data_IF_209608963468
#
_entry.id   IF_209608963468
#
_cell.length_a   1.000
_cell.length_b   1.000
_cell.length_c   1.000
_cell.angle_alpha   90.00
_cell.angle_beta   90.00
_cell.angle_gamma   90.00
#
_symmetry.space_group_name_H-M   'P 1'
#
loop_
_entity.id
_entity.type
_entity.pdbx_description
1 polymer ?
#
# COMPACT_ATOMS: atom_id res chain seq x y z
N UNK A 1 -7.62 11.63 2.61
CA UNK A 1 -8.78 11.84 2.33
C UNK A 1 -9.11 12.60 4.06
N UNK A 2 -9.48 13.87 3.88
CA UNK A 2 -10.29 13.93 5.35
C UNK A 2 -11.60 13.31 5.71
N UNK A 3 -11.65 12.86 6.98
CA UNK A 3 -13.04 11.87 6.91
C UNK A 3 -13.06 11.82 8.87
N UNK A 4 -14.05 11.39 9.02
CA UNK A 4 -14.47 11.33 10.50
C UNK A 4 -13.68 10.39 11.44
N UNK A 5 -12.94 10.49 12.41
CA UNK A 5 -12.21 9.29 12.78
C UNK A 5 -13.00 9.18 14.24
N UNK A 6 -12.96 7.94 14.84
CA UNK A 6 -14.24 8.16 15.78
C UNK A 6 -13.62 7.89 17.08
N UNK A 7 -14.04 8.81 18.02
CA UNK A 7 -13.67 10.17 19.10
C UNK A 7 -12.36 10.90 18.92
N UNK A 8 -12.19 11.24 18.12
CA UNK A 8 -11.31 12.37 17.19
C UNK A 8 -11.78 13.23 16.50
N UNK A 9 -12.96 13.12 16.04
CA UNK A 9 -13.33 14.46 15.01
C UNK A 9 -12.80 13.96 13.57
N UNK A 10 -12.96 15.36 12.79
CA UNK A 10 -12.65 15.27 11.40
C UNK A 10 -11.23 15.34 11.10
N UNK A 11 -10.50 14.24 10.95
CA UNK A 11 -8.62 14.41 10.91
C UNK A 11 -8.70 13.70 9.53
N UNK A 12 -7.57 13.91 9.05
CA UNK A 12 -6.93 12.78 7.93
C UNK A 12 -6.57 11.40 8.30
N UNK A 13 -7.27 10.30 7.08
CA UNK A 13 -7.93 8.87 7.33
C UNK A 13 -6.64 8.40 8.29
N UNK A 14 -5.15 8.68 7.42
CA UNK A 14 -4.08 7.89 8.07
C UNK A 14 -3.88 8.18 9.43
N UNK A 15 -4.30 9.19 10.31
CA UNK A 15 -3.98 9.73 11.93
C UNK A 15 -5.03 8.68 12.82
N UNK A 16 -5.83 7.78 11.90
CA UNK A 16 -6.75 6.78 12.74
C UNK A 16 -5.89 5.26 13.03
N UNK A 17 -4.86 5.23 12.01
CA UNK A 17 -4.09 4.32 12.62
C UNK A 17 -2.52 5.38 13.87
N UNK A 18 -2.42 6.44 13.76
CA UNK A 18 -1.44 7.02 14.42
C UNK A 18 -2.10 6.96 15.60
N UNK A 19 -3.33 7.51 16.20
CA UNK A 19 -4.29 7.18 17.31
C UNK A 19 -4.28 5.91 17.93
N UNK A 20 -4.68 5.24 17.23
CA UNK A 20 -5.47 3.93 17.68
C UNK A 20 -5.23 2.71 17.01
N UNK A 21 -4.40 2.73 16.24
CA UNK A 21 -3.34 1.33 15.69
C UNK A 21 -4.35 0.65 14.35
N UNK A 22 -4.40 -0.18 14.53
CA UNK A 22 -4.83 -1.00 13.40
C UNK A 22 -7.00 -1.19 13.54
N UNK A 23 -6.80 -1.39 15.12
CA UNK A 23 -8.33 -1.17 15.48
C UNK A 23 -9.12 -0.12 14.93
N UNK A 24 -8.90 1.26 15.32
CA UNK A 24 -9.04 2.54 15.07
C UNK A 24 -9.20 2.67 13.21
N UNK A 25 -7.97 2.73 12.80
CA UNK A 25 -8.31 2.72 11.60
C UNK A 25 -9.76 1.39 10.77
N UNK A 26 -9.19 0.46 11.44
CA UNK A 26 -10.64 -0.22 10.38
C UNK A 26 -12.02 -0.08 10.43
N UNK A 27 -12.30 0.72 12.35
CA UNK A 27 -13.22 1.06 12.42
C UNK A 27 -13.44 2.80 11.55
N UNK A 28 -12.48 3.26 11.35
CA UNK A 28 -12.65 4.44 10.35
C UNK A 28 -13.03 3.97 9.53
N UNK A 29 -12.15 3.07 8.47
CA UNK A 29 -13.09 2.44 7.23
C UNK A 29 -13.78 2.06 7.15
N UNK A 30 -14.38 0.77 7.95
CA UNK A 30 -15.47 0.57 7.86
C UNK A 30 -16.63 2.02 8.80
N UNK A 31 -16.90 2.45 9.04
CA UNK A 31 -17.76 3.40 9.00
C UNK A 31 -17.41 4.68 7.90
N UNK A 32 -16.69 5.12 7.33
CA UNK A 32 -16.74 5.50 6.55
C UNK A 32 -16.95 5.09 5.17
N UNK A 33 -16.58 3.97 4.69
CA UNK A 33 -17.08 3.09 3.45
C UNK A 33 -17.94 2.11 3.41
N UNK A 34 -18.69 2.12 4.48
CA UNK A 34 -19.77 0.95 5.01
C UNK A 34 -19.52 -0.23 4.49
N UNK A 35 -18.52 -0.45 5.27
CA UNK A 35 -17.94 -1.61 4.97
C UNK A 35 -17.36 -2.97 6.73
N UNK A 36 -17.43 -3.65 6.50
CA UNK A 36 -17.59 -5.16 7.53
C UNK A 36 -16.04 -6.10 7.79
N UNK A 37 -14.57 -4.79 6.97
CA UNK A 37 -13.41 -5.68 7.84
C UNK A 37 -13.16 -6.10 9.04
N UNK A 38 -12.81 -6.91 8.78
CA UNK A 38 -12.28 -7.56 10.29
C UNK A 38 -10.82 -8.37 10.87
N UNK A 39 -10.08 -8.04 9.65
CA UNK A 39 -8.74 -8.43 9.24
C UNK A 39 -8.10 -7.68 8.85
N UNK A 40 -6.57 -7.56 9.30
CA UNK A 40 -5.42 -6.62 8.92
C UNK A 40 -4.23 -7.24 9.00
N UNK A 41 -3.24 -6.84 7.84
CA UNK A 41 -1.67 -6.99 8.14
C UNK A 41 -1.00 -5.61 8.36
N UNK A 42 -0.24 -5.31 8.98
CA UNK A 42 0.62 -3.92 8.95
C UNK A 42 2.20 -4.03 8.83
N UNK A 43 2.75 -3.78 8.02
CA UNK A 43 4.77 -3.81 7.88
C UNK A 43 4.73 -2.61 7.82
N UNK A 44 6.32 -2.12 8.45
CA UNK A 44 6.97 -1.09 8.64
C UNK A 44 8.14 -1.04 7.62
N UNK A 45 8.85 -0.31 7.54
CA UNK A 45 9.99 -0.20 6.47
C UNK A 45 11.09 -1.74 6.28
N UNK A 46 11.21 -2.28 7.93
CA UNK A 46 12.00 -3.32 7.61
C UNK A 46 11.51 -4.47 7.19
N UNK A 47 10.20 -4.63 7.71
CA UNK A 47 9.15 -5.46 6.93
C UNK A 47 9.00 -5.81 5.26
N UNK A 48 8.71 -4.95 5.27
CA UNK A 48 8.46 -4.32 3.70
C UNK A 48 10.20 -4.34 2.80
N UNK A 49 11.30 -4.26 3.20
CA UNK A 49 12.34 -4.71 2.49
C UNK A 49 12.26 -6.44 2.42
N UNK A 50 12.08 -7.01 3.63
CA UNK A 50 12.42 -8.20 4.45
C UNK A 50 11.14 -9.13 3.07
N UNK A 51 10.08 -9.08 2.98
CA UNK A 51 9.02 -8.91 2.50
C UNK A 51 9.78 -9.41 0.62
N UNK A 52 9.65 -8.17 0.13
CA UNK A 52 10.40 -8.17 -1.38
C UNK A 52 11.66 -8.82 -1.57
N UNK A 53 12.92 -8.69 -0.06
CA UNK A 53 13.82 -9.78 -0.42
C UNK A 53 13.35 -11.13 -0.94
N UNK A 54 12.43 -11.88 0.15
CA UNK A 54 11.98 -13.13 0.60
C UNK A 54 11.48 -13.60 -1.19
N UNK A 55 10.76 -12.63 -1.53
CA UNK A 55 10.21 -12.79 -2.90
C UNK A 55 11.31 -13.24 -3.86
N UNK A 56 12.65 -12.51 -3.75
CA UNK A 56 13.59 -12.53 -4.90
C UNK A 56 13.30 -11.04 -5.56
N UNK A 57 12.67 -10.07 -4.77
CA UNK A 57 12.69 -8.70 -5.48
C UNK A 57 11.38 -8.60 -6.83
N UNK A 58 11.65 -7.13 -7.00
CA UNK A 58 10.52 -7.26 -7.75
C UNK A 58 10.67 -6.64 -9.35
N UNK A 59 9.68 -6.77 -10.17
CA UNK A 59 10.60 -6.06 -11.49
C UNK A 59 9.73 -4.95 -12.17
N UNK A 60 10.86 -3.72 -11.92
CA UNK A 60 10.11 -2.41 -12.44
C UNK A 60 10.56 -1.88 -13.25
N UNK A 61 9.52 -1.49 -14.42
CA UNK A 61 9.85 -1.10 -15.25
C UNK A 61 10.40 0.91 -15.00
N UNK A 62 11.84 1.23 -14.33
CA UNK A 62 12.14 2.62 -13.87
C UNK A 62 12.07 3.37 -14.31
N UNK A 63 11.12 4.39 -14.66
CA UNK A 63 11.06 5.92 -15.67
C UNK A 63 12.75 6.72 -15.11
N UNK A 64 12.84 7.22 -16.38
CA UNK A 64 14.25 8.27 -16.08
C UNK A 64 14.27 9.16 -15.13
N UNK A 65 12.97 10.06 -15.05
CA UNK A 65 12.82 10.94 -13.58
C UNK A 65 12.13 10.21 -12.70
N UNK A 66 12.06 8.82 -12.51
CA UNK A 66 12.31 8.15 -10.74
C UNK A 66 13.52 7.88 -10.16
N UNK A 67 15.10 7.39 -11.30
CA UNK A 67 15.73 6.99 -11.12
C UNK A 67 16.39 7.60 -9.90
N UNK A 68 16.43 9.22 -9.93
CA UNK A 68 17.29 9.85 -8.95
C UNK A 68 16.19 9.83 -7.50
N UNK A 69 15.45 10.00 -7.19
CA UNK A 69 14.16 9.77 -6.35
C UNK A 69 14.22 8.70 -5.73
N UNK A 70 14.62 7.46 -6.51
CA UNK A 70 14.82 6.19 -5.64
C UNK A 70 15.80 6.40 -4.87
N UNK A 71 17.26 7.08 -5.49
CA UNK A 71 18.24 6.81 -4.78
C UNK A 71 18.54 7.84 -3.61
N UNK A 72 17.85 9.03 -4.00
CA UNK A 72 17.34 9.76 -2.89
C UNK A 72 16.78 9.32 -1.44
N UNK A 73 15.55 8.60 -1.67
CA UNK A 73 14.78 7.96 -0.78
C UNK A 73 15.41 6.75 -0.19
N UNK A 74 16.22 6.06 -0.61
CA UNK A 74 17.30 5.13 -0.26
C UNK A 74 18.06 5.46 0.76
N UNK A 75 18.35 6.89 0.76
CA UNK A 75 19.37 7.41 1.34
C UNK A 75 18.92 8.21 2.46
N UNK A 76 17.20 8.87 2.76
CA UNK A 76 16.30 8.59 4.08
C UNK A 76 16.19 7.74 4.61
N UNK A 77 15.76 6.49 4.02
CA UNK A 77 15.92 5.02 4.76
C UNK A 77 16.88 4.85 5.39
N UNK A 78 18.42 5.07 4.78
CA UNK A 78 19.37 3.96 6.05
C UNK A 78 19.32 5.39 7.02
N UNK A 79 19.06 6.39 7.06
CA UNK A 79 19.07 6.76 8.26
C UNK A 79 17.65 6.57 9.13
N UNK A 80 17.13 6.60 8.95
CA UNK A 80 15.78 5.72 9.67
C UNK A 80 15.54 4.94 10.10
N UNK A 81 16.54 3.59 9.30
CA UNK A 81 16.45 2.12 9.71
C UNK A 81 17.92 1.30 9.24
N UNK A 82 19.13 2.00 9.31
CA UNK A 82 20.01 1.73 8.54
C UNK A 82 20.22 0.94 7.56
N UNK A 83 21.04 0.03 7.51
CA UNK A 83 21.65 -0.74 6.00
C UNK A 83 22.33 -0.22 4.67
N UNK A 84 22.79 -0.69 4.06
CA UNK A 84 22.82 -0.47 2.48
C UNK A 84 22.22 0.62 1.65
N UNK A 85 22.81 0.82 0.86
CA UNK A 85 22.02 1.95 -0.19
C UNK A 85 22.97 1.13 -1.49
N UNK A 86 21.89 0.22 -2.01
CA UNK A 86 22.80 -0.25 -3.51
C UNK A 86 22.14 0.51 -4.23
N UNK A 87 22.58 1.61 -5.12
CA UNK A 87 22.07 2.12 -6.20
C UNK A 87 21.49 1.80 -7.15
N UNK A 88 20.26 2.41 -7.19
CA UNK A 88 19.84 1.95 -9.21
C UNK A 88 20.46 2.84 -10.22
N UNK A 89 21.25 2.58 -10.92
CA UNK A 89 22.10 2.81 -12.25
C UNK A 89 21.85 3.26 -13.05
N UNK A 90 20.14 3.35 -13.66
CA UNK A 90 20.13 3.45 -15.05
C UNK A 90 18.55 3.08 -15.15
N UNK A 91 17.89 4.09 -15.94
CA UNK A 91 16.53 3.28 -16.45
C UNK A 91 16.23 1.93 -16.87
N UNK A 92 15.01 2.16 -17.48
CA UNK A 92 14.40 0.32 -17.66
C UNK A 92 14.19 -0.36 -16.96
N UNK A 93 13.95 -1.61 -17.45
CA UNK A 93 13.24 -2.94 -16.47
C UNK A 93 14.56 -3.28 -15.62
N UNK A 94 14.20 -3.11 -14.32
CA UNK A 94 15.10 -3.24 -13.30
C UNK A 94 14.40 -4.49 -12.24
N UNK A 95 15.20 -4.94 -11.47
CA UNK A 95 14.95 -6.53 -10.70
C UNK A 95 15.29 -5.21 -9.23
N UNK A 96 14.49 -4.91 -8.50
CA UNK A 96 14.71 -3.83 -7.47
C UNK A 96 14.52 -5.07 -6.23
N UNK A 97 15.60 -5.10 -5.13
CA UNK A 97 15.51 -5.35 -4.01
C UNK A 97 14.24 -4.36 -3.05
N UNK A 98 14.51 -5.12 -1.59
CA UNK A 98 13.37 -4.56 -0.91
C UNK A 98 14.02 -3.03 -0.25
N UNK A 99 15.45 -2.40 -0.24
CA UNK A 99 15.68 -1.59 -0.09
C UNK A 99 15.28 -0.38 -1.34
N UNK A 100 15.57 -0.73 -2.64
CA UNK A 100 15.48 -0.64 -3.91
C UNK A 100 13.44 0.07 -4.37
N UNK A 101 13.30 -0.98 -3.87
CA UNK A 101 11.91 -1.05 -3.83
C UNK A 101 10.79 -0.27 -2.85
N UNK A 102 11.42 -0.07 -1.86
CA UNK A 102 10.66 0.83 -0.68
C UNK A 102 11.12 2.77 -1.38
N UNK A 103 12.59 2.72 -1.74
CA UNK A 103 12.98 3.75 -2.49
C UNK A 103 11.97 4.34 -3.15
N UNK A 104 11.32 3.25 -4.26
CA UNK A 104 10.57 3.47 -5.18
C UNK A 104 9.53 3.84 -4.77
N UNK A 105 8.57 3.08 -3.67
CA UNK A 105 7.20 3.06 -3.08
C UNK A 105 6.79 4.65 -2.98
N UNK A 106 8.40 5.31 -2.40
CA UNK A 106 8.41 6.57 -1.10
C UNK A 106 8.66 7.70 -2.27
N UNK A 107 8.41 7.61 -3.81
CA UNK A 107 8.38 8.90 -4.59
C UNK A 107 7.13 9.46 -4.56
N UNK A 108 7.70 11.07 -3.98
CA UNK A 108 6.04 11.97 -4.14
C UNK A 108 6.36 12.93 -4.86
N UNK A 109 7.66 12.99 -5.45
CA UNK A 109 7.77 14.91 -6.16
C UNK A 109 7.73 14.61 -7.62
N UNK A 110 7.64 13.72 -8.16
CA UNK A 110 7.66 13.36 -9.85
C UNK A 110 6.32 12.72 -9.89
N UNK A 111 5.94 12.61 -11.93
CA UNK A 111 4.82 12.80 -12.43
C UNK A 111 3.96 13.17 -11.97
N UNK A 112 2.94 12.85 -11.92
CA UNK A 112 1.85 13.05 -11.56
C UNK A 112 0.95 13.28 -9.68
N UNK A 113 2.39 13.63 -9.01
CA UNK A 113 2.24 13.08 -7.52
C UNK A 113 2.12 12.38 -6.83
N UNK A 114 1.05 12.38 -5.99
CA UNK A 114 -0.08 11.12 -5.19
C UNK A 114 -0.46 10.26 -5.93
N UNK A 115 -0.75 10.61 -6.67
CA UNK A 115 -1.32 10.10 -7.60
C UNK A 115 -0.92 8.46 -8.28
N UNK A 116 0.18 9.12 -8.86
CA UNK A 116 1.64 8.04 -9.34
C UNK A 116 1.80 7.35 -8.06
N UNK A 117 1.87 7.56 -7.15
CA UNK A 117 2.59 7.13 -5.49
C UNK A 117 1.39 6.28 -5.38
N UNK A 118 0.62 5.83 -5.37
CA UNK A 118 0.08 4.81 -5.30
C UNK A 118 -0.49 4.09 -6.67
N UNK A 119 -0.16 4.21 -7.69
CA UNK A 119 0.09 3.60 -8.69
C UNK A 119 1.50 2.39 -8.32
N UNK A 120 2.94 2.96 -7.94
CA UNK A 120 3.96 2.84 -7.82
C UNK A 120 3.81 1.50 -6.61
N UNK A 121 3.07 2.06 -5.66
CA UNK A 121 2.66 0.97 -4.16
C UNK A 121 2.04 -0.10 -4.75
N UNK A 122 0.70 0.22 -5.83
CA UNK A 122 -0.06 -1.11 -6.81
C UNK A 122 0.96 -1.60 -7.53
N UNK A 123 1.64 -1.51 -7.93
CA UNK A 123 2.71 -1.82 -9.22
C UNK A 123 3.76 -3.22 -8.32
N UNK A 124 4.41 -2.57 -7.17
CA UNK A 124 4.98 -3.73 -6.42
C UNK A 124 4.37 -4.64 -5.41
N UNK A 125 3.22 -4.44 -5.30
CA UNK A 125 1.88 -5.34 -4.65
C UNK A 125 1.67 -6.56 -5.88
N UNK A 126 1.35 -6.11 -7.01
CA UNK A 126 0.95 -6.97 -8.05
C UNK A 126 2.36 -7.80 -8.43
N UNK A 127 3.47 -7.40 -8.70
CA UNK A 127 4.73 -8.28 -8.83
C UNK A 127 5.01 -9.50 -7.92
N UNK A 128 5.08 -9.35 -6.67
CA UNK A 128 4.61 -9.84 -5.26
C UNK A 128 3.77 -10.78 -4.93
N UNK A 129 1.97 -10.28 -5.62
CA UNK A 129 1.35 -11.26 -5.94
C UNK A 129 1.66 -12.14 -7.26
N UNK A 130 1.87 -11.52 -8.41
CA UNK A 130 2.27 -12.65 -9.03
C UNK A 130 3.73 -13.91 -9.05
N UNK A 131 4.46 -13.07 -8.27
CA UNK A 131 5.83 -13.92 -7.75
C UNK A 131 5.00 -15.16 -6.98
N UNK A 132 3.89 -14.58 -5.75
CA UNK A 132 3.43 -15.88 -5.01
C UNK A 132 2.48 -16.44 -5.88
N UNK A 133 2.04 -16.04 -7.11
CA UNK A 133 0.84 -17.06 -7.26
C UNK A 133 1.04 -18.00 -7.79
N UNK A 134 2.69 -17.99 -9.03
CA UNK A 134 3.59 -18.45 -9.45
C UNK A 134 4.24 -19.51 -8.80
N UNK A 135 4.53 -19.68 -7.56
CA UNK A 135 5.15 -19.92 -6.47
C UNK A 135 4.85 -21.44 -6.21
N UNK A 136 5.64 -22.27 -6.05
CA UNK A 136 5.10 -23.70 -5.51
C UNK A 136 4.65 -23.61 -4.04
N UNK A 137 3.76 -24.56 -3.26
CA UNK A 137 3.55 -24.43 -2.03
C UNK A 137 4.68 -24.16 -0.92
N UNK A 138 5.81 -25.19 -1.21
CA UNK A 138 6.82 -24.98 -0.49
C UNK A 138 7.35 -24.06 -0.20
N UNK A 139 7.71 -23.31 -1.62
CA UNK A 139 8.36 -22.04 -1.69
C UNK A 139 7.46 -20.63 -1.22
N UNK A 140 5.88 -20.76 -1.17
CA UNK A 140 5.36 -19.42 -0.25
C UNK A 140 5.37 -20.15 1.51
N UNK A 141 5.01 -21.27 1.87
CA UNK A 141 5.49 -21.36 3.09
C UNK A 141 6.88 -20.96 3.64
N UNK A 142 7.53 -21.23 3.00
CA UNK A 142 8.88 -20.68 3.14
C UNK A 142 9.16 -19.28 3.56
N UNK A 143 8.72 -18.86 2.55
CA UNK A 143 8.36 -17.08 2.45
C UNK A 143 7.57 -16.63 3.89
N UNK A 144 6.38 -17.22 3.93
CA UNK A 144 5.80 -16.90 5.33
C UNK A 144 6.12 -17.05 6.27
N UNK A 145 7.62 -18.08 6.95
CA UNK A 145 7.93 -18.21 8.21
C UNK A 145 8.85 -17.38 8.52
N UNK A 146 9.72 -17.20 6.86
CA UNK A 146 10.69 -16.15 6.77
C UNK A 146 9.89 -14.02 7.28
N UNK A 147 9.17 -14.47 7.01
CA UNK A 147 8.53 -12.79 6.71
C UNK A 147 7.67 -12.07 7.86
N UNK A 148 6.90 -13.30 8.41
CA UNK A 148 5.31 -13.32 9.44
C UNK A 148 6.56 -12.53 10.61
N UNK A 149 7.31 -12.76 11.33
CA UNK A 149 8.06 -12.06 12.47
C UNK A 149 8.18 -10.68 12.05
N UNK A 150 7.49 -9.93 11.06
CA UNK A 150 8.14 -8.54 10.60
C UNK A 150 6.40 -7.85 10.17
N UNK A 151 5.24 -8.95 10.35
CA UNK A 151 4.12 -8.41 9.97
C UNK A 151 3.19 -8.36 11.43
N UNK A 152 2.74 -7.47 11.85
CA UNK A 152 1.54 -7.38 12.62
C UNK A 152 0.44 -7.43 11.82
N UNK A 153 -0.37 -8.80 12.61
CA UNK A 153 -1.48 -9.31 12.25
C UNK A 153 -2.67 -9.84 13.18
N UNK A 154 -3.83 -9.77 13.04
CA UNK A 154 -4.86 -10.08 13.80
C UNK A 154 -5.41 -11.76 13.06
N UNK A 155 -4.30 -12.41 11.70
CA UNK A 155 -4.66 -13.49 11.07
C UNK A 155 -4.16 -14.46 11.53
N UNK A 156 -4.65 -15.45 11.68
CA UNK A 156 -3.75 -16.99 12.72
C UNK A 156 -3.12 -17.33 11.48
N UNK A 157 -2.04 -18.29 11.99
CA UNK A 157 -1.27 -18.92 11.42
C UNK A 157 -2.02 -19.79 10.76
N UNK A 158 -3.25 -20.70 10.74
CA UNK A 158 -3.72 -21.45 9.61
C UNK A 158 -4.81 -20.93 8.40
N UNK A 159 -5.17 -19.35 9.25
CA UNK A 159 -5.67 -18.77 8.07
C UNK A 159 -4.81 -18.51 6.86
N UNK A 160 -3.78 -17.63 7.76
CA UNK A 160 -2.38 -17.08 6.25
C UNK A 160 -1.83 -18.20 5.89
N UNK A 161 -1.78 -19.45 5.96
CA UNK A 161 -1.48 -20.84 5.25
C UNK A 161 -2.10 -21.39 4.67
N UNK A 162 -3.99 -21.20 4.93
CA UNK A 162 -5.37 -21.44 4.00
C UNK A 162 -4.99 -20.34 2.80
N UNK A 163 -4.94 -19.39 3.18
CA UNK A 163 -4.48 -18.41 2.16
C UNK A 163 -3.67 -18.28 0.94
N UNK A 164 -2.28 -18.76 1.65
CA UNK A 164 -1.61 -19.06 0.85
C UNK A 164 -1.55 -20.49 -0.11
N UNK A 165 -2.17 -21.34 0.33
CA UNK A 165 -2.52 -22.51 -0.22
C UNK A 165 -3.63 -22.62 -1.67
N UNK A 166 -4.22 -21.33 -1.32
CA UNK A 166 -5.61 -21.23 -2.63
C UNK A 166 -4.70 -21.43 -3.59
N UNK A 167 -5.13 -21.60 -4.78
CA UNK A 167 -4.95 -21.49 -5.96
C UNK A 167 -5.81 -20.44 -7.23
N UNK A 168 -4.82 -19.11 -6.93
CA UNK A 168 -4.93 -18.24 -7.33
C UNK A 168 -5.07 -18.22 -9.26
N UNK A 169 -4.90 -19.02 -9.78
CA UNK A 169 -4.99 -19.13 -11.20
C UNK A 169 -5.87 -18.42 -12.21
N UNK A 170 -7.17 -18.98 -10.77
CA UNK A 170 -8.49 -18.39 -12.47
C UNK A 170 -8.33 -17.09 -11.78
N UNK A 171 -7.88 -16.47 -10.52
CA UNK A 171 -8.65 -14.83 -10.30
C UNK A 171 -7.93 -14.14 -11.13
N UNK A 172 -8.42 -12.81 -11.75
CA UNK A 172 -7.68 -11.50 -11.94
C UNK A 172 -7.22 -10.36 -10.90
N UNK A 173 -6.09 -9.78 -10.65
CA UNK A 173 -6.04 -8.90 -9.95
C UNK A 173 -6.38 -7.65 -10.74
N UNK A 174 -7.20 -7.30 -9.98
CA UNK A 174 -8.29 -6.02 -10.13
C UNK A 174 -7.67 -4.30 -9.36
N UNK A 175 -8.17 -3.48 -9.03
CA UNK A 175 -7.35 -2.06 -8.22
C UNK A 175 -8.46 -1.04 -8.65
N UNK A 176 -8.69 -0.57 -7.58
CA UNK A 176 -9.69 0.84 -7.26
C UNK A 176 -8.25 1.45 -6.34
N UNK A 177 -8.65 3.00 -6.41
CA UNK A 177 -7.69 3.92 -6.01
C UNK A 177 -9.13 4.94 -5.25
N UNK A 178 -9.63 5.22 -4.00
CA UNK A 178 -10.06 5.98 -3.36
C UNK A 178 -9.17 7.49 -3.01
N UNK A 179 -9.51 8.30 -2.86
CA UNK A 179 -10.59 8.91 -3.30
C UNK A 179 -10.82 8.12 -5.54
N UNK A 180 -12.12 8.33 -5.79
CA UNK A 180 -11.69 8.43 -7.47
C UNK A 180 -12.03 9.89 -8.17
N UNK A 181 -11.44 9.43 -9.30
CA UNK A 181 -11.23 10.69 -10.20
C UNK A 181 -12.93 11.55 -10.47
N UNK A 182 -12.52 12.90 -10.37
CA UNK A 182 -14.05 13.76 -10.01
C UNK A 182 -14.64 13.64 -8.79
N UNK A 183 -14.07 13.21 -7.54
CA UNK A 183 -14.57 12.63 -6.51
C UNK A 183 -14.06 13.74 -4.82
N UNK A 184 -13.53 14.43 -5.93
CA UNK A 184 -12.44 15.14 -4.66
C UNK A 184 -12.21 16.52 -4.93
N UNK A 185 -11.75 17.11 -3.47
CA UNK A 185 -10.50 18.68 -3.87
C UNK A 185 -9.49 18.80 -3.29
N UNK A 186 -8.62 19.43 -3.72
CA UNK A 186 -7.45 19.63 -2.79
C UNK A 186 -7.57 21.20 -1.89
N UNK A 187 -7.21 20.94 -0.81
CA UNK A 187 -7.27 21.66 0.15
C UNK A 187 -6.52 22.17 1.61
N UNK A 188 -6.74 23.04 2.36
CA UNK A 188 -6.06 23.01 3.60
C UNK A 188 -7.08 23.23 4.24
N UNK A 189 -6.70 22.97 5.58
CA UNK A 189 -7.92 22.97 6.93
C UNK A 189 -6.98 23.11 8.10
N UNK A 190 -7.63 23.34 9.34
CA UNK A 190 -6.57 22.71 10.59
C UNK A 190 -7.22 21.96 11.16
N UNK A 191 -6.24 21.29 11.67
CA UNK A 191 -6.27 19.95 12.75
C UNK A 191 -5.73 19.74 13.87
N UNK A 192 -6.22 19.87 14.83
CA UNK A 192 -5.24 20.47 16.30
C UNK A 192 -4.28 21.61 15.91
N UNK A 193 -4.91 22.88 15.94
CA UNK A 193 -4.04 24.09 15.26
C UNK A 193 -2.73 24.14 14.55
N UNK A 194 -3.00 23.12 13.72
CA UNK A 194 -1.98 22.69 12.86
C UNK A 194 -2.45 22.59 11.21
N UNK A 195 -2.04 23.49 10.20
CA UNK A 195 -2.30 23.96 8.32
C UNK A 195 -2.50 22.53 8.22
N UNK A 196 -2.87 21.35 7.93
CA UNK A 196 -2.64 20.38 7.00
C UNK A 196 -3.23 20.50 5.56
N UNK A 197 -2.20 20.13 4.67
CA UNK A 197 -3.40 19.68 3.12
C UNK A 197 -4.06 18.22 3.23
N UNK A 198 -4.95 18.51 2.21
CA UNK A 198 -6.38 17.28 2.56
C UNK A 198 -6.87 17.35 1.23
N UNK A 199 -7.39 15.49 1.31
CA UNK A 199 -8.54 15.65 0.39
C UNK A 199 -9.59 15.47 0.91
N UNK A 200 -10.27 16.66 0.34
CA UNK A 200 -12.02 17.01 0.91
C UNK A 200 -12.60 16.25 -0.22
N UNK A 201 -13.32 15.20 0.17
CA UNK A 201 -13.92 13.43 -0.94
C UNK A 201 -15.17 13.67 -0.80
N UNK A 202 -16.02 13.57 -2.04
CA UNK A 202 -17.28 12.98 -1.78
C UNK A 202 -17.45 11.58 -1.63
N UNK A 203 -17.89 11.54 -0.18
CA UNK A 203 -17.65 10.01 0.57
C UNK A 203 -19.09 8.87 -0.54
N UNK A 204 -19.80 9.57 -0.35
CA UNK A 204 -20.84 8.98 -0.83
C UNK A 204 -20.59 8.67 -2.22
N UNK A 205 -20.42 9.01 -3.47
CA UNK A 205 -20.00 8.67 -4.50
C UNK A 205 -18.51 7.59 -4.76
N UNK A 206 -17.75 7.73 -3.38
CA UNK A 206 -16.51 6.81 -3.41
C UNK A 206 -17.35 5.94 -2.86
N UNK A 207 -18.49 5.97 -2.04
CA UNK A 207 -18.90 4.05 -1.00
C UNK A 207 -19.56 3.59 -2.17
N UNK A 208 -20.35 4.36 -2.91
CA UNK A 208 -21.09 3.66 -4.36
C UNK A 208 -19.89 3.05 -5.19
N UNK A 209 -18.75 3.66 -6.09
CA UNK A 209 -17.90 3.47 -6.43
C UNK A 209 -16.78 1.90 -5.81
N UNK A 210 -16.67 1.87 -4.92
CA UNK A 210 -16.16 0.61 -4.14
C UNK A 210 -16.99 -0.27 -3.90
N UNK A 211 -18.23 -0.41 -3.28
CA UNK A 211 -19.11 -1.12 -3.35
C UNK A 211 -19.50 -1.61 -4.74
N UNK A 212 -19.27 -1.08 -5.71
CA UNK A 212 -19.57 -1.63 -7.54
C UNK A 212 -18.60 -2.09 -7.61
N UNK A 213 -17.49 -2.07 -7.39
CA UNK A 213 -16.17 -2.62 -7.48
C UNK A 213 -16.23 -4.10 -6.67
N UNK A 214 -16.48 -4.21 -5.70
CA UNK A 214 -16.34 -5.21 -4.66
C UNK A 214 -17.80 -6.45 -5.53
N UNK A 215 -18.62 -5.60 -6.25
CA UNK A 215 -19.54 -6.99 -6.91
C UNK A 215 -19.13 -7.12 -8.29
N UNK A 216 -18.69 -6.17 -8.97
CA UNK A 216 -18.85 -6.33 -10.51
C UNK A 216 -17.36 -6.29 -10.79
N UNK A 217 -16.38 -6.03 -10.33
CA UNK A 217 -14.68 -6.00 -10.25
C UNK A 217 -14.39 -4.67 -11.13
N UNK A 218 -15.18 -3.53 -11.87
CA UNK A 218 -14.98 -2.36 -12.15
C UNK A 218 -15.90 -1.58 -11.97
N UNK A 219 -16.09 -0.27 -11.59
CA UNK A 219 -16.64 0.56 -11.38
C UNK A 219 -17.28 0.82 -12.71
N UNK A 220 -18.41 0.87 -12.88
CA UNK A 220 -18.84 1.57 -14.31
C UNK A 220 -18.57 2.87 -14.97
N UNK A 221 -17.83 3.91 -14.02
CA UNK A 221 -17.43 4.86 -14.44
C UNK A 221 -16.46 5.65 -13.79
N UNK A 222 -15.14 5.25 -14.46
CA UNK A 222 -13.57 5.68 -13.54
C UNK A 222 -13.50 7.21 -13.38
#
# INVERSE_FOLDING_TARGET
LYVYVPTYGKRKINSAYELGGPKLALSTLNRTFKLSLTKYATVDFRGFEKIIDAVGGVEIDVKYYELEHININMREVKNLIGGDVPEVKRPGLQRLNGRQALGYVRIRYVGNGDYERVQRQQRVLEQVFEKLKNASISTKLRIIDMVLPYIETNLTRSEIISLATKNYSKYTLERIRIPINGSFREGYTVIDGVKQWIFDTDIEKNIQALHEFFETGLPSNP
#
